data_IF_432447678945
#
_entry.id   IF_432447678945
#
_cell.length_a   1.000
_cell.length_b   1.000
_cell.length_c   1.000
_cell.angle_alpha   90.00
_cell.angle_beta   90.00
_cell.angle_gamma   90.00
#
_symmetry.space_group_name_H-M   'P 1'
#
loop_
_entity.id
_entity.type
_entity.pdbx_description
1 polymer ?
#
# COMPACT_ATOMS: atom_id res chain seq x y z
N UNK A 1 5.63 -15.06 -13.89
CA UNK A 1 5.82 -14.17 -12.62
C UNK A 1 7.01 -14.17 -12.54
N UNK A 2 7.46 -12.75 -12.13
CA UNK A 2 8.62 -12.78 -11.56
C UNK A 2 8.42 -12.38 -10.25
N UNK A 3 9.13 -13.14 -9.42
CA UNK A 3 9.04 -12.60 -7.84
C UNK A 3 9.66 -11.42 -7.60
N UNK A 4 8.95 -10.72 -6.85
CA UNK A 4 9.54 -9.33 -6.36
C UNK A 4 10.56 -10.25 -5.11
N UNK A 5 12.23 -9.32 -5.27
CA UNK A 5 13.08 -9.95 -4.34
C UNK A 5 12.78 -8.64 -3.23
N UNK A 6 12.10 -9.63 -2.33
CA UNK A 6 12.22 -8.98 -1.38
C UNK A 6 13.41 -8.89 -0.05
N UNK A 7 13.85 -7.56 0.08
CA UNK A 7 15.13 -7.41 1.31
C UNK A 7 14.42 -7.48 2.21
N UNK A 8 15.05 -8.20 3.08
CA UNK A 8 13.92 -8.08 4.96
C UNK A 8 15.41 -7.36 5.73
N UNK A 9 14.99 -5.79 6.38
CA UNK A 9 16.13 -4.97 6.80
C UNK A 9 15.66 -5.63 8.35
N UNK A 10 16.72 -5.60 8.95
CA UNK A 10 16.65 -5.46 10.81
C UNK A 10 15.96 -4.45 11.49
N UNK A 11 15.38 -4.68 12.30
CA UNK A 11 14.28 -3.40 12.78
C UNK A 11 15.85 -2.27 13.79
N UNK A 12 16.77 -3.45 14.14
CA UNK A 12 18.16 -2.62 14.66
C UNK A 12 18.71 -0.99 13.65
N UNK A 13 18.82 -2.12 12.66
CA UNK A 13 19.57 -1.02 11.46
C UNK A 13 18.13 0.27 11.14
N UNK A 14 17.20 -0.23 11.02
CA UNK A 14 15.62 1.34 11.09
C UNK A 14 16.13 2.22 11.76
N UNK A 15 15.65 1.44 13.33
CA UNK A 15 15.70 2.56 14.62
C UNK A 15 17.11 3.45 14.41
N UNK A 16 18.16 3.01 14.40
CA UNK A 16 19.57 3.45 14.08
C UNK A 16 19.70 4.72 12.89
N UNK A 17 18.79 4.25 11.61
CA UNK A 17 19.19 5.56 10.41
C UNK A 17 17.57 6.20 11.21
N UNK A 18 16.72 5.84 11.66
CA UNK A 18 15.92 6.75 11.97
C UNK A 18 16.17 8.07 13.06
N UNK A 19 17.07 7.35 13.95
CA UNK A 19 17.55 8.18 14.86
C UNK A 19 18.66 9.57 14.51
N UNK A 20 19.68 8.28 13.24
CA UNK A 20 20.65 9.88 12.52
C UNK A 20 20.05 10.66 11.97
N UNK A 21 18.78 10.50 10.90
CA UNK A 21 18.18 11.49 9.99
C UNK A 21 17.05 12.19 11.03
N UNK A 22 17.02 11.90 12.26
CA UNK A 22 16.21 12.56 12.86
C UNK A 22 17.08 14.23 13.08
N UNK A 23 18.59 14.05 13.67
CA UNK A 23 19.43 14.83 13.95
C UNK A 23 18.98 16.14 13.11
N UNK A 24 18.59 15.84 11.85
CA UNK A 24 18.59 17.01 10.48
C UNK A 24 17.58 17.56 9.93
N UNK A 25 16.81 18.90 10.47
CA UNK A 25 15.23 19.43 9.41
C UNK A 25 15.12 18.49 8.65
N UNK A 26 15.76 18.90 7.50
CA UNK A 26 15.30 18.21 6.03
C UNK A 26 15.17 16.76 6.23
N UNK A 27 15.58 15.32 7.31
CA UNK A 27 15.45 14.33 7.18
C UNK A 27 14.22 13.76 8.23
N UNK A 28 13.59 14.57 8.82
CA UNK A 28 12.46 14.62 9.22
C UNK A 28 11.41 13.86 8.97
N UNK A 29 10.91 14.20 7.32
CA UNK A 29 10.24 12.84 6.75
C UNK A 29 10.43 11.79 6.70
N UNK A 30 12.10 11.83 6.19
CA UNK A 30 12.76 10.48 6.13
C UNK A 30 12.47 9.49 7.49
N UNK A 31 12.89 10.29 8.62
CA UNK A 31 12.51 9.56 9.97
C UNK A 31 11.19 9.17 10.90
N UNK A 32 10.06 10.08 9.90
CA UNK A 32 8.88 9.78 10.42
C UNK A 32 8.29 8.32 9.30
N UNK A 33 8.95 8.11 8.08
CA UNK A 33 8.65 6.97 6.95
C UNK A 33 9.33 5.88 7.69
N UNK A 34 10.60 5.83 8.28
CA UNK A 34 11.36 4.95 9.01
C UNK A 34 10.57 3.98 10.04
N UNK A 35 10.05 5.06 11.32
CA UNK A 35 9.27 4.55 12.16
C UNK A 35 7.72 4.47 12.01
N UNK A 36 7.05 4.40 10.43
CA UNK A 36 6.44 3.99 10.51
C UNK A 36 6.95 2.56 10.06
N UNK A 37 7.66 2.26 9.22
CA UNK A 37 7.87 1.18 9.30
C UNK A 37 7.87 -0.15 10.24
N UNK A 38 7.86 0.13 11.52
CA UNK A 38 7.89 -0.50 12.56
C UNK A 38 6.09 -1.14 12.88
N UNK A 39 5.33 0.23 12.85
CA UNK A 39 4.08 -0.01 12.47
C UNK A 39 3.49 -1.11 12.03
N UNK A 40 4.47 -1.21 10.58
CA UNK A 40 3.81 -1.41 9.37
C UNK A 40 4.37 -3.15 9.38
N UNK A 41 5.98 -3.11 9.81
CA UNK A 41 6.02 -4.19 9.54
C UNK A 41 6.74 -5.12 11.19
N UNK A 42 6.30 -4.83 12.03
CA UNK A 42 6.54 -4.99 13.70
C UNK A 42 5.65 -6.65 13.80
N UNK A 43 5.22 -7.48 12.84
CA UNK A 43 4.90 -8.73 12.91
C UNK A 43 3.40 -8.74 13.81
N UNK A 44 2.71 -8.24 14.33
CA UNK A 44 1.45 -7.82 14.83
C UNK A 44 0.43 -8.33 13.73
N UNK A 45 -0.34 -9.15 13.69
CA UNK A 45 -1.18 -9.02 12.83
C UNK A 45 -2.20 -7.92 12.91
N UNK A 46 -2.76 -7.40 12.06
CA UNK A 46 -3.99 -6.12 12.25
C UNK A 46 -4.82 -6.78 11.64
N UNK A 47 -4.95 -7.95 11.94
CA UNK A 47 -6.00 -8.53 11.26
C UNK A 47 -7.04 -9.52 12.88
N UNK A 48 -7.83 -8.16 13.31
CA UNK A 48 -8.97 -8.95 14.20
C UNK A 48 -10.38 -9.30 14.13
N UNK A 49 -10.85 -9.68 14.40
CA UNK A 49 -12.40 -10.14 14.49
C UNK A 49 -13.55 -9.07 14.59
N UNK A 50 -13.83 -8.70 13.42
CA UNK A 50 -15.05 -7.59 13.07
C UNK A 50 -16.56 -7.28 14.31
N UNK A 51 -16.49 -8.78 14.46
CA UNK A 51 -18.04 -9.35 15.06
C UNK A 51 -18.44 -8.25 16.26
N UNK A 52 -17.26 -7.72 17.18
CA UNK A 52 -17.46 -7.26 18.49
C UNK A 52 -18.37 -5.05 17.36
N UNK A 53 -17.25 -4.93 16.62
CA UNK A 53 -17.93 -3.58 16.03
C UNK A 53 -18.91 -3.28 15.36
N UNK A 54 -20.07 -4.94 14.75
CA UNK A 54 -21.02 -4.89 14.16
C UNK A 54 -22.15 -4.93 15.00
N UNK A 55 -21.71 -5.55 16.34
CA UNK A 55 -22.43 -5.97 17.27
C UNK A 55 -22.60 -4.56 17.81
N UNK A 56 -21.84 -3.67 18.60
CA UNK A 56 -21.68 -2.27 19.02
C UNK A 56 -22.57 -1.29 17.92
N UNK A 57 -22.53 -1.62 16.56
CA UNK A 57 -23.25 -0.66 15.53
C UNK A 57 -24.54 -0.98 15.28
N UNK A 58 -24.45 -2.35 15.63
CA UNK A 58 -26.06 -3.30 14.89
C UNK A 58 -25.84 -3.56 13.38
N UNK A 59 -24.72 -3.67 12.88
CA UNK A 59 -24.54 -3.62 11.63
C UNK A 59 -24.76 -5.33 11.57
N UNK A 60 -25.31 -5.60 9.98
CA UNK A 60 -25.48 -7.04 10.11
C UNK A 60 -24.37 -7.85 8.85
N UNK A 61 -23.64 -8.34 9.21
CA UNK A 61 -22.53 -8.64 8.64
C UNK A 61 -22.69 -9.07 7.05
N UNK A 62 -23.57 -9.80 6.65
CA UNK A 62 -24.50 -10.08 5.38
C UNK A 62 -24.73 -9.49 4.60
N UNK A 63 -24.84 -8.11 5.09
CA UNK A 63 -25.74 -6.51 4.47
C UNK A 63 -24.00 -5.75 3.85
N UNK A 64 -22.67 -6.04 4.89
CA UNK A 64 -21.55 -5.26 4.69
C UNK A 64 -20.44 -5.51 3.92
N UNK A 65 -19.92 -4.63 3.14
CA UNK A 65 -18.83 -5.09 2.57
C UNK A 65 -17.39 -5.32 3.22
N UNK A 66 -17.01 -6.37 2.80
CA UNK A 66 -15.54 -6.10 3.80
C UNK A 66 -14.75 -5.25 3.59
N UNK A 67 -13.58 -4.80 4.04
CA UNK A 67 -12.41 -3.84 4.03
C UNK A 67 -11.80 -4.15 2.87
N UNK A 68 -11.29 -6.00 2.98
CA UNK A 68 -10.42 -6.30 1.72
C UNK A 68 -11.18 -6.73 0.96
N UNK A 69 -11.99 -6.98 0.63
CA UNK A 69 -13.25 -6.79 -0.87
C UNK A 69 -13.08 -6.20 -1.39
N UNK A 70 -13.75 -4.38 -0.61
CA UNK A 70 -13.59 -3.35 -1.56
C UNK A 70 -12.27 -2.89 -1.74
N UNK A 71 -11.16 -2.67 -0.57
CA UNK A 71 -9.66 -2.61 -1.77
C UNK A 71 -9.41 -3.10 -3.00
N UNK A 72 -10.07 -4.68 -2.94
CA UNK A 72 -9.63 -5.04 -3.78
C UNK A 72 -10.29 -5.34 -5.10
N UNK A 73 -11.70 -4.63 -5.14
CA UNK A 73 -12.33 -4.39 -6.21
C UNK A 73 -11.75 -2.33 -6.72
N UNK A 74 -11.67 -1.65 -5.47
CA UNK A 74 -11.04 -0.26 -5.76
C UNK A 74 -9.89 -0.53 -6.53
N UNK A 75 -8.55 -0.96 -5.92
CA UNK A 75 -7.09 -1.04 -6.62
C UNK A 75 -7.20 -2.00 -8.34
N UNK A 76 -8.50 -2.75 -8.34
CA UNK A 76 -8.28 -4.07 -9.45
C UNK A 76 -9.18 -2.56 -10.50
N UNK A 77 -9.84 -1.76 -10.08
CA UNK A 77 -10.20 -0.85 -11.27
C UNK A 77 -9.18 0.06 -11.49
N UNK A 78 -8.25 0.54 -10.77
CA UNK A 78 -7.75 1.75 -10.55
C UNK A 78 -6.27 0.67 -11.52
N UNK A 79 -6.30 -0.47 -11.24
CA UNK A 79 -4.98 -0.62 -12.28
C UNK A 79 -5.18 -1.56 -13.47
N UNK A 80 -6.54 -1.96 -13.62
CA UNK A 80 -7.30 -1.56 -15.32
C UNK A 80 -7.08 -0.51 -15.67
N UNK A 81 -7.86 0.82 -15.36
CA UNK A 81 -7.64 2.03 -15.84
C UNK A 81 -6.18 2.56 -16.65
N UNK A 82 -5.24 2.28 -15.56
CA UNK A 82 -3.48 2.75 -15.70
C UNK A 82 -3.46 1.87 -17.37
N UNK A 83 -3.78 0.24 -17.32
CA UNK A 83 -3.40 -0.29 -18.23
C UNK A 83 -3.84 0.60 -19.52
N UNK A 84 -4.95 0.31 -19.09
CA UNK A 84 -5.84 0.92 -20.87
C UNK A 84 -5.57 2.34 -21.48
N UNK A 85 -4.86 3.18 -20.50
CA UNK A 85 -4.03 4.39 -20.51
C UNK A 85 -2.98 4.10 -21.45
N UNK A 86 -2.12 3.48 -20.64
CA UNK A 86 -0.27 2.93 -20.95
C UNK A 86 -0.96 2.40 -22.95
N UNK A 87 -1.83 1.42 -23.18
CA UNK A 87 -2.23 0.97 -23.97
C UNK A 87 -2.57 1.83 -25.40
N UNK A 88 -3.60 3.02 -24.56
CA UNK A 88 -3.41 4.17 -25.82
C UNK A 88 -3.04 5.21 -26.01
N UNK A 89 -2.15 5.34 -25.05
CA UNK A 89 -0.36 6.14 -25.57
C UNK A 89 0.00 5.57 -26.45
N UNK A 90 0.17 4.17 -26.48
CA UNK A 90 1.11 3.10 -27.40
C UNK A 90 0.36 3.26 -28.80
N UNK A 91 -0.89 3.44 -28.94
CA UNK A 91 -2.02 3.51 -29.95
C UNK A 91 -1.58 4.61 -31.10
N UNK A 92 -1.68 5.86 -30.03
CA UNK A 92 -1.73 7.02 -30.60
C UNK A 92 -0.30 7.26 -31.01
N UNK A 93 0.69 6.99 -30.30
CA UNK A 93 1.93 6.74 -30.71
C UNK A 93 2.32 6.17 -32.47
N UNK A 94 1.63 4.76 -32.27
CA UNK A 94 1.66 4.48 -33.71
C UNK A 94 0.96 5.10 -34.62
N UNK A 95 -0.19 5.42 -34.29
CA UNK A 95 -0.81 6.55 -35.43
C UNK A 95 -0.15 7.66 -36.15
N UNK A 96 1.06 8.32 -35.49
CA UNK A 96 1.54 9.35 -35.70
C UNK A 96 2.98 8.91 -36.84
N UNK A 97 2.82 7.80 -37.41
CA UNK A 97 3.66 7.27 -38.46
C UNK A 97 3.51 7.53 -39.38
N UNK A 98 3.85 7.93 -40.52
CA UNK A 98 3.15 7.88 -41.56
C UNK A 98 3.78 6.82 -42.65
N UNK A 99 3.90 5.64 -42.13
CA UNK A 99 4.16 4.64 -42.93
C UNK A 99 3.19 3.28 -41.84
#
# INVERSE_FOLDING_TARGET
RKEARVIRVPPALMQSMQGLVSFFEPGVNIAERLAFAEVTGGGVSLNAPMEESYEAFGLDPAETTSLEGYLEEYFSSILKRLREMEADLDKDAKKKLPF
#
